data_IF_652973282180
#
_entry.id   IF_652973282180
#
_cell.length_a   1.000
_cell.length_b   1.000
_cell.length_c   1.000
_cell.angle_alpha   90.00
_cell.angle_beta   90.00
_cell.angle_gamma   90.00
#
_symmetry.space_group_name_H-M   'P 1'
#
loop_
_entity.id
_entity.type
_entity.pdbx_description
1 polymer ?
#
# COMPACT_ATOMS: atom_id res chain seq x y z
N UNK A 1 -34.99 14.34 -31.59
CA UNK A 1 -34.47 13.71 -29.71
C UNK A 1 -33.57 12.86 -29.76
N UNK A 2 -32.47 13.12 -30.16
CA UNK A 2 -31.02 12.52 -29.93
C UNK A 2 -29.92 13.00 -29.87
N UNK A 3 -29.88 14.84 -29.50
CA UNK A 3 -28.82 15.26 -28.80
C UNK A 3 -28.51 15.05 -27.13
N UNK A 4 -29.57 13.86 -26.65
CA UNK A 4 -28.70 13.56 -25.39
C UNK A 4 -28.43 12.38 -25.00
N UNK A 5 -28.52 11.40 -26.07
CA UNK A 5 -27.66 10.38 -25.80
C UNK A 5 -26.52 10.34 -25.89
N UNK A 6 -25.56 11.34 -26.68
CA UNK A 6 -23.83 10.78 -26.90
C UNK A 6 -23.04 12.54 -25.73
N UNK A 7 -23.96 13.05 -24.60
CA UNK A 7 -23.91 13.42 -23.39
C UNK A 7 -23.11 12.62 -22.25
N UNK A 8 -24.68 11.49 -22.20
CA UNK A 8 -23.65 10.56 -21.31
C UNK A 8 -22.98 9.63 -21.55
N UNK A 9 -22.06 9.32 -22.92
CA UNK A 9 -21.49 8.07 -23.05
C UNK A 9 -20.28 9.05 -22.58
N UNK A 10 -20.02 10.07 -23.12
CA UNK A 10 -18.77 11.01 -22.90
C UNK A 10 -18.54 11.11 -21.35
N UNK A 11 -19.27 11.47 -21.03
CA UNK A 11 -19.15 11.69 -19.28
C UNK A 11 -19.02 10.18 -18.65
N UNK A 12 -19.37 9.27 -18.87
CA UNK A 12 -19.19 7.79 -18.38
C UNK A 12 -17.88 7.78 -18.89
N UNK A 13 -17.07 8.20 -19.87
CA UNK A 13 -15.23 7.30 -20.11
C UNK A 13 -14.75 8.31 -19.77
N UNK A 14 -15.06 9.84 -19.53
CA UNK A 14 -14.13 10.61 -18.76
C UNK A 14 -14.35 10.34 -17.13
N UNK A 15 -14.97 9.36 -16.77
CA UNK A 15 -14.80 9.35 -15.15
C UNK A 15 -13.50 7.61 -15.23
N UNK A 16 -14.02 7.08 -16.28
CA UNK A 16 -13.10 5.70 -16.02
C UNK A 16 -11.45 5.86 -15.76
N UNK A 17 -11.45 6.80 -16.73
CA UNK A 17 -9.79 7.13 -17.38
C UNK A 17 -9.03 8.18 -15.88
N UNK A 18 -9.97 8.73 -15.01
CA UNK A 18 -9.61 9.39 -14.10
C UNK A 18 -9.15 8.83 -13.09
N UNK A 19 -9.91 7.98 -12.75
CA UNK A 19 -10.12 6.76 -11.46
C UNK A 19 -8.95 5.96 -11.49
N UNK A 20 -8.25 5.28 -12.51
CA UNK A 20 -7.64 4.58 -13.14
C UNK A 20 -5.83 5.77 -13.40
N UNK A 21 -6.15 6.53 -13.10
CA UNK A 21 -5.05 7.41 -13.62
C UNK A 21 -4.35 7.56 -11.95
N UNK A 22 -5.27 8.19 -11.48
CA UNK A 22 -4.75 8.20 -9.39
C UNK A 22 -5.19 6.83 -8.35
N UNK A 23 -5.36 5.83 -9.24
CA UNK A 23 -4.84 4.31 -8.86
C UNK A 23 -3.35 4.11 -9.07
N UNK A 24 -2.91 4.50 -10.16
CA UNK A 24 -1.38 4.07 -10.71
C UNK A 24 -0.93 5.26 -10.28
N UNK A 25 -1.12 6.42 -9.75
CA UNK A 25 0.18 7.38 -9.45
C UNK A 25 0.11 6.97 -7.66
N UNK A 26 -1.17 6.89 -6.80
CA UNK A 26 -1.00 6.39 -5.80
C UNK A 26 0.19 5.13 -5.48
N UNK A 27 0.03 4.27 -6.70
CA UNK A 27 1.02 2.74 -6.38
C UNK A 27 2.10 3.52 -6.80
N UNK A 28 2.44 3.83 -7.83
CA UNK A 28 3.87 4.36 -8.51
C UNK A 28 4.32 5.36 -7.17
N UNK A 29 3.70 6.32 -6.51
CA UNK A 29 4.27 7.32 -5.43
C UNK A 29 4.67 6.45 -4.31
N UNK A 30 3.91 5.53 -3.70
CA UNK A 30 4.11 4.73 -2.69
C UNK A 30 4.88 3.41 -2.82
N UNK A 31 5.73 2.78 -4.25
CA UNK A 31 6.54 2.36 -4.05
C UNK A 31 8.18 3.26 -4.04
N UNK A 32 8.15 4.17 -5.00
CA UNK A 32 9.15 5.16 -4.52
C UNK A 32 9.17 5.43 -3.23
N UNK A 33 8.12 5.94 -2.67
CA UNK A 33 8.02 6.34 -1.13
C UNK A 33 9.26 5.07 0.31
N UNK A 34 9.11 4.04 -0.75
CA UNK A 34 9.47 2.70 0.47
C UNK A 34 10.63 2.11 -0.35
N UNK A 35 11.17 2.63 -1.52
CA UNK A 35 12.56 2.24 -2.04
C UNK A 35 13.86 2.01 -1.65
N UNK A 36 13.62 2.51 0.15
CA UNK A 36 14.74 1.84 0.80
C UNK A 36 14.49 0.74 1.61
N UNK A 37 13.49 -0.50 1.38
CA UNK A 37 13.30 -1.59 2.08
C UNK A 37 14.06 -2.62 0.33
N UNK A 38 14.20 -2.12 -0.57
CA UNK A 38 15.68 -2.27 -1.62
C UNK A 38 16.82 -3.44 -0.69
N UNK A 39 17.32 -2.21 0.59
CA UNK A 39 18.43 -2.20 1.18
C UNK A 39 18.11 -3.18 2.22
N UNK A 40 17.10 -3.55 2.43
CA UNK A 40 16.83 -4.63 3.77
C UNK A 40 16.72 -5.42 3.51
N UNK A 41 17.61 -6.39 3.96
CA UNK A 41 17.85 -7.84 4.24
C UNK A 41 16.67 -8.92 3.72
N UNK A 42 15.94 -8.67 5.46
CA UNK A 42 14.95 -9.43 5.59
C UNK A 42 13.75 -9.36 4.51
N UNK A 43 13.37 -7.92 3.74
CA UNK A 43 12.46 -8.05 3.09
C UNK A 43 12.93 -8.80 1.70
N UNK A 44 12.15 -9.88 1.13
CA UNK A 44 12.27 -10.54 0.22
C UNK A 44 11.43 -9.95 -1.12
N UNK A 45 9.83 -9.18 -1.09
CA UNK A 45 9.45 -8.63 -1.37
C UNK A 45 8.41 -7.29 -0.94
N UNK A 46 7.77 -6.80 -1.69
CA UNK A 46 6.89 -6.13 -1.27
C UNK A 46 5.62 -5.27 -2.33
N UNK A 47 4.75 -4.90 -1.92
CA UNK A 47 3.34 -4.57 -3.20
C UNK A 47 2.57 -3.76 -2.73
N UNK A 48 1.66 -2.96 -3.73
CA UNK A 48 1.12 -1.75 -3.40
C UNK A 48 -0.53 -3.10 -3.42
N UNK A 49 -1.70 -2.76 -3.20
CA UNK A 49 -2.71 -3.08 -2.85
C UNK A 49 -3.85 -2.31 -2.43
N UNK A 50 -4.50 -1.56 -3.48
CA UNK A 50 -5.23 0.08 -3.12
C UNK A 50 -4.18 0.99 -2.36
N UNK A 51 -4.55 0.97 -0.88
CA UNK A 51 -3.83 1.75 -0.13
C UNK A 51 -2.85 1.11 0.96
N UNK A 52 -2.91 -0.39 0.38
CA UNK A 52 -1.97 -1.36 1.72
C UNK A 52 -0.81 -1.01 0.84
N UNK A 53 0.55 -1.19 1.56
CA UNK A 53 1.38 -1.41 1.34
C UNK A 53 1.50 -3.48 2.04
N UNK A 54 2.11 -4.27 1.21
CA UNK A 54 2.13 -5.39 1.70
C UNK A 54 4.20 -6.33 1.78
N UNK A 55 4.54 -6.34 2.48
CA UNK A 55 6.01 -6.88 2.86
C UNK A 55 6.02 -8.11 2.78
N UNK A 56 6.72 -8.81 2.13
CA UNK A 56 6.61 -10.17 2.58
C UNK A 56 7.88 -10.05 3.32
N UNK A 57 8.76 -11.06 4.86
CA UNK A 57 9.46 -11.22 5.22
C UNK A 57 10.01 -12.29 5.43
N UNK A 58 11.54 -12.44 4.92
CA UNK A 58 12.46 -13.70 5.16
C UNK A 58 12.41 -14.36 6.66
N UNK A 59 12.44 -13.46 7.42
CA UNK A 59 12.73 -13.51 8.70
C UNK A 59 12.06 -12.10 9.18
N UNK A 60 12.21 -12.38 10.89
CA UNK A 60 11.37 -10.77 12.17
C UNK A 60 12.45 -10.35 11.87
N UNK A 61 13.67 -9.35 11.80
CA UNK A 61 14.53 -8.83 11.75
C UNK A 61 14.55 -8.09 13.80
N UNK A 62 16.06 -8.07 13.91
CA UNK A 62 15.94 -7.73 15.68
C UNK A 62 15.05 -7.14 15.83
N UNK A 63 15.27 -5.50 15.12
CA UNK A 63 14.91 -4.37 14.68
C UNK A 63 13.87 -4.38 14.23
N UNK A 64 12.88 -5.05 13.86
CA UNK A 64 11.61 -4.77 12.97
C UNK A 64 10.56 -4.30 12.97
N UNK A 65 10.34 -3.28 14.42
CA UNK A 65 9.13 -2.30 14.47
C UNK A 65 9.85 -1.10 13.50
N UNK A 66 11.18 -0.67 13.30
CA UNK A 66 11.66 0.65 13.06
C UNK A 66 11.95 0.21 11.55
N UNK A 67 12.14 -0.31 10.68
CA UNK A 67 12.28 -0.37 9.35
C UNK A 67 10.79 -0.46 8.79
N UNK A 68 9.85 -1.44 9.42
CA UNK A 68 8.26 -1.58 8.77
C UNK A 68 7.65 -0.21 9.38
N UNK A 69 7.40 0.60 10.64
CA UNK A 69 6.95 1.85 10.90
C UNK A 69 7.60 2.89 9.95
N UNK A 70 8.54 2.98 9.84
CA UNK A 70 9.78 3.81 8.59
C UNK A 70 8.30 3.39 7.22
N UNK A 71 8.25 2.17 6.82
CA UNK A 71 7.94 2.04 5.49
C UNK A 71 6.00 2.66 5.59
N UNK A 72 5.74 2.54 6.76
CA UNK A 72 4.26 3.02 6.93
C UNK A 72 4.13 4.85 6.87
N UNK A 73 5.31 5.60 7.40
CA UNK A 73 5.44 6.40 7.09
C UNK A 73 5.79 7.16 6.05
N UNK A 74 6.23 6.66 5.31
CA UNK A 74 7.36 7.13 4.49
C UNK A 74 6.23 7.03 3.23
N UNK A 75 5.31 5.78 3.22
CA UNK A 75 4.34 5.92 1.94
C UNK A 75 3.15 6.52 2.36
N UNK A 76 2.95 7.18 3.22
CA UNK A 76 1.96 7.86 4.01
C UNK A 76 2.18 9.02 3.67
N UNK A 77 3.77 9.88 3.47
CA UNK A 77 4.39 11.09 3.07
C UNK A 77 3.88 10.77 1.54
N UNK A 78 4.78 10.13 1.11
CA UNK A 78 4.74 10.06 -0.35
C UNK A 78 3.28 10.06 -1.14
N UNK A 79 2.39 9.11 -0.71
CA UNK A 79 0.90 9.07 -1.34
C UNK A 79 0.12 10.70 -0.68
N UNK A 80 0.48 10.86 0.62
CA UNK A 80 -0.60 12.16 1.13
C UNK A 80 -2.08 10.98 1.32
N UNK A 81 -1.97 9.94 1.71
CA UNK A 81 -3.04 9.30 1.66
C UNK A 81 -2.81 8.31 3.21
N UNK A 82 -3.86 8.22 3.88
CA UNK A 82 -3.94 7.10 5.05
C UNK A 82 -3.26 5.57 4.57
N UNK A 83 -2.63 4.90 4.72
CA UNK A 83 -1.52 3.87 4.32
C UNK A 83 -1.44 2.71 5.42
N UNK A 84 -2.03 1.64 5.59
CA UNK A 84 -1.84 0.69 5.68
C UNK A 84 -1.08 -0.55 5.39
N UNK A 85 0.27 -0.76 6.00
CA UNK A 85 1.78 -1.71 5.71
C UNK A 85 1.14 -3.28 6.63
N UNK A 86 1.09 -4.10 5.99
CA UNK A 86 0.93 -5.47 6.70
C UNK A 86 2.22 -6.30 6.41
N UNK A 87 2.63 -6.92 7.21
CA UNK A 87 3.74 -7.84 7.62
C UNK A 87 3.39 -9.20 7.18
N UNK A 88 4.14 -9.79 6.46
CA UNK A 88 3.86 -11.14 6.26
C UNK A 88 4.91 -11.96 6.00
N UNK A 89 4.89 -13.23 6.35
CA UNK A 89 5.90 -14.23 5.47
C UNK A 89 6.08 -14.26 3.86
N UNK A 90 7.28 -14.19 3.52
CA UNK A 90 7.77 -14.13 2.59
C UNK A 90 7.20 -15.21 1.09
N UNK A 91 7.27 -16.41 2.02
CA UNK A 91 6.18 -17.58 1.23
C UNK A 91 4.53 -16.93 0.85
N UNK A 92 4.54 -16.31 1.31
CA UNK A 92 2.71 -16.04 1.23
C UNK A 92 2.73 -14.73 -0.19
N UNK A 93 3.38 -15.20 -0.69
CA UNK A 93 3.54 -14.83 -2.49
C UNK A 93 1.57 -13.89 -3.14
N UNK A 94 1.40 -15.12 -2.64
CA UNK A 94 -0.56 -14.66 -2.73
C UNK A 94 -1.52 -14.12 -1.83
N UNK A 95 -0.46 -13.42 -0.78
CA UNK A 95 -1.43 -12.85 0.33
C UNK A 95 -2.14 -11.50 0.22
N UNK A 96 -3.69 -11.38 0.36
CA UNK A 96 -4.20 -10.15 -0.52
C UNK A 96 -4.99 -9.46 0.88
N UNK A 97 -5.43 -8.57 1.05
CA UNK A 97 -6.26 -7.53 1.79
C UNK A 97 -7.63 -8.18 1.96
N UNK A 98 -7.84 -8.55 3.32
CA UNK A 98 -9.43 -9.32 3.25
C UNK A 98 -9.46 -10.40 3.18
N UNK A 99 -8.43 -11.82 2.76
CA UNK A 99 -8.18 -12.96 2.11
C UNK A 99 -8.69 -13.81 3.33
N UNK A 100 -8.90 -13.45 4.51
CA UNK A 100 -8.43 -14.46 6.09
C UNK A 100 -7.47 -14.97 6.35
N UNK A 101 -6.75 -14.89 5.33
CA UNK A 101 -5.07 -15.65 5.77
C UNK A 101 -4.41 -14.81 7.09
N UNK A 102 -3.55 -15.65 7.50
CA UNK A 102 -2.90 -15.03 9.02
C UNK A 102 -1.75 -14.23 8.03
N UNK A 103 -1.28 -12.87 9.09
CA UNK A 103 -0.53 -11.92 8.76
C UNK A 103 0.75 -11.80 9.83
N UNK A 104 1.25 -11.22 10.03
CA UNK A 104 2.34 -11.55 11.12
C UNK A 104 1.77 -10.30 12.11
N UNK A 105 1.86 -8.67 11.35
CA UNK A 105 1.27 -7.65 12.18
C UNK A 105 0.92 -6.28 11.07
N UNK A 106 0.73 -5.63 11.05
CA UNK A 106 0.02 -4.42 10.76
C UNK A 106 0.07 -2.96 11.47
N UNK A 107 0.64 -1.95 10.89
CA UNK A 107 0.65 -0.71 10.55
C UNK A 107 -0.21 0.13 10.09
N UNK A 108 -0.97 1.45 10.52
CA UNK A 108 -1.40 2.41 9.63
C UNK A 108 -0.91 3.77 10.29
N UNK A 109 -0.39 4.49 9.00
CA UNK A 109 0.17 5.64 8.89
C UNK A 109 -0.84 6.60 8.35
N UNK A 110 -1.12 7.87 8.88
CA UNK A 110 -1.90 9.16 9.22
C UNK A 110 -1.02 10.00 9.44
N UNK A 111 -1.40 11.62 8.09
CA UNK A 111 -0.37 12.71 8.57
C UNK A 111 0.99 12.65 9.21
N UNK A 112 2.26 11.73 8.50
CA UNK A 112 3.59 11.33 8.64
C UNK A 112 3.25 10.66 10.18
N UNK A 113 2.71 9.73 10.90
CA UNK A 113 2.47 9.41 12.06
C UNK A 113 2.12 7.88 11.73
N UNK A 114 2.30 7.24 12.79
CA UNK A 114 1.92 6.05 12.85
C UNK A 114 0.47 5.82 14.08
N UNK A 115 -0.65 5.45 14.22
CA UNK A 115 -1.65 5.71 14.82
C UNK A 115 -2.26 4.21 14.99
N UNK A 116 -2.46 3.08 14.02
CA UNK A 116 -2.77 2.11 14.56
C UNK A 116 -1.60 1.16 14.42
N UNK A 117 -2.15 -0.18 15.25
CA UNK A 117 -1.78 -1.13 14.68
C UNK A 117 -1.72 -2.30 15.63
N UNK A 118 -0.49 -3.93 15.17
CA UNK A 118 -1.16 -4.77 15.96
C UNK A 118 0.66 -5.71 15.94
N UNK A 119 1.61 -4.58 16.03
CA UNK A 119 2.90 -5.12 15.77
C UNK A 119 3.43 -5.09 17.66
N UNK A 120 3.69 -6.30 18.15
CA UNK A 120 4.17 -5.86 19.30
C UNK A 120 5.27 -5.25 19.71
N UNK A 121 6.15 -4.60 20.22
CA UNK A 121 7.66 -3.93 20.41
C UNK A 121 8.28 -4.84 21.06
#
# INVERSE_FOLDING_TARGET
MKKVLITFSVLFFALTISFNAQASSLKENMIEGVKFLDTVEEVDWYRVEGRSLIIGWKGIPKFFPTPFTMAARRANIATSRKVRVWAVRHTQKNWHVGSGKSYICFVTAINGKVTQGNCDR
#
